data_IF_859524505463
#
_entry.id   IF_859524505463
#
_cell.length_a   1.000
_cell.length_b   1.000
_cell.length_c   1.000
_cell.angle_alpha   90.00
_cell.angle_beta   90.00
_cell.angle_gamma   90.00
#
_symmetry.space_group_name_H-M   'P 1'
#
loop_
_entity.id
_entity.type
_entity.pdbx_description
1 polymer ?
#
# COMPACT_ATOMS: atom_id res chain seq x y z
N UNK A 1 -5.92 15.12 -6.62
CA UNK A 1 -4.20 14.44 -6.26
C UNK A 1 -4.15 14.67 -4.63
N UNK A 2 -3.96 13.59 -4.44
CA UNK A 2 -4.15 13.13 -2.77
C UNK A 2 -2.73 13.67 -2.42
N UNK A 3 -2.84 14.40 -1.24
CA UNK A 3 -1.91 14.92 -0.52
C UNK A 3 -0.45 14.78 -0.49
N UNK A 4 0.07 13.50 0.05
CA UNK A 4 1.87 12.78 -0.22
C UNK A 4 2.17 12.73 -1.36
N UNK A 5 1.39 12.57 -2.56
CA UNK A 5 1.95 11.78 -3.56
C UNK A 5 2.95 12.83 -4.44
N UNK A 6 2.35 14.27 -3.86
CA UNK A 6 2.70 15.54 -4.42
C UNK A 6 4.24 15.95 -3.40
N UNK A 7 3.75 15.60 -2.45
CA UNK A 7 5.11 16.01 -1.48
C UNK A 7 6.18 15.02 -1.37
N UNK A 8 6.15 13.86 -2.00
CA UNK A 8 7.03 12.53 -1.91
C UNK A 8 7.81 13.04 -3.60
N UNK A 9 6.66 13.58 -4.89
CA UNK A 9 7.38 13.42 -5.81
C UNK A 9 8.17 14.73 -6.34
N UNK A 10 7.77 15.67 -5.40
CA UNK A 10 8.41 17.10 -5.70
C UNK A 10 9.95 17.13 -5.42
N UNK A 11 10.65 16.37 -5.08
CA UNK A 11 11.83 16.14 -5.10
C UNK A 11 12.59 14.32 -4.60
N UNK A 12 12.51 14.27 -5.87
CA UNK A 12 13.12 12.19 -5.93
C UNK A 12 14.79 12.14 -5.13
N UNK A 13 15.40 13.53 -4.69
CA UNK A 13 16.34 13.35 -4.40
C UNK A 13 16.35 13.20 -2.47
N UNK A 14 15.02 13.49 -2.06
CA UNK A 14 15.11 14.02 -0.91
C UNK A 14 13.79 12.88 -0.59
N UNK A 15 14.55 11.97 0.21
CA UNK A 15 13.63 10.60 0.98
C UNK A 15 12.70 11.07 1.80
N UNK A 16 13.30 12.28 2.76
CA UNK A 16 12.33 11.87 4.07
C UNK A 16 10.96 11.91 3.74
N UNK A 17 10.30 13.30 2.74
CA UNK A 17 8.53 12.55 2.64
C UNK A 17 8.31 11.56 2.82
N UNK A 18 8.79 10.78 2.05
CA UNK A 18 8.72 9.13 1.90
C UNK A 18 8.15 8.51 3.39
N UNK A 19 9.32 8.40 4.07
CA UNK A 19 9.55 7.74 5.35
C UNK A 19 8.15 8.68 6.19
N UNK A 20 8.00 10.03 5.95
CA UNK A 20 6.67 9.80 6.53
C UNK A 20 5.56 10.12 6.45
N UNK A 21 5.80 9.95 4.80
CA UNK A 21 4.56 9.48 4.48
C UNK A 21 3.96 7.99 4.59
N UNK A 22 4.89 6.98 5.07
CA UNK A 22 5.05 5.74 5.55
C UNK A 22 4.62 5.37 6.53
N UNK A 23 4.98 6.32 7.44
CA UNK A 23 4.58 6.22 8.84
C UNK A 23 2.93 7.17 9.59
N UNK A 24 2.81 7.94 8.56
CA UNK A 24 1.26 8.52 8.30
C UNK A 24 0.21 7.39 8.07
N UNK A 25 1.02 6.85 6.86
CA UNK A 25 -0.09 5.19 6.97
C UNK A 25 0.26 4.46 7.31
N UNK A 26 1.03 4.18 8.23
CA UNK A 26 1.13 3.17 9.54
C UNK A 26 0.00 3.51 10.38
N UNK A 27 -0.11 4.68 10.96
CA UNK A 27 -1.00 4.74 12.13
C UNK A 27 -2.98 4.84 11.03
N UNK A 28 -2.73 5.19 10.07
CA UNK A 28 -3.86 4.92 9.32
C UNK A 28 -4.04 3.75 9.60
N UNK A 29 -3.41 2.80 8.78
CA UNK A 29 -3.40 1.41 8.94
C UNK A 29 -4.05 0.80 10.26
N UNK A 30 -3.30 1.26 11.80
CA UNK A 30 -3.92 0.90 12.27
C UNK A 30 -5.43 1.42 13.44
N UNK A 31 -5.70 2.31 12.22
CA UNK A 31 -7.02 2.71 12.84
C UNK A 31 -7.98 2.47 12.20
N UNK A 32 -7.36 1.94 10.20
CA UNK A 32 -8.56 1.61 10.01
C UNK A 32 -9.19 0.07 10.43
N UNK A 33 -7.83 -1.00 10.72
CA UNK A 33 -8.43 -2.43 11.51
C UNK A 33 -9.20 -2.00 12.39
N UNK A 34 -9.19 -1.47 13.46
CA UNK A 34 -11.00 -0.98 14.02
C UNK A 34 -11.86 -0.88 14.02
N UNK A 35 -11.76 -0.65 12.20
CA UNK A 35 -13.22 -0.59 11.60
C UNK A 35 -13.67 -1.30 11.15
N UNK A 36 -12.95 -2.21 10.65
CA UNK A 36 -13.26 -3.41 10.08
C UNK A 36 -14.43 -4.58 11.14
N UNK A 37 -14.22 -4.11 12.41
CA UNK A 37 -15.09 -4.71 13.70
C UNK A 37 -16.57 -4.41 13.35
N UNK A 38 -17.21 -5.48 13.54
CA UNK A 38 -18.28 -5.43 13.80
C UNK A 38 -18.96 -4.75 15.20
N UNK A 39 -19.06 -3.57 15.65
CA UNK A 39 -19.98 -3.51 16.76
C UNK A 39 -20.87 -2.32 17.25
N UNK A 40 -22.15 -2.72 18.11
CA UNK A 40 -22.92 -1.92 18.16
C UNK A 40 -23.80 -2.40 17.17
N UNK A 41 -24.41 -1.03 17.07
CA UNK A 41 -26.36 -1.11 16.60
C UNK A 41 -25.49 -1.40 14.61
N UNK A 42 -27.08 -2.42 13.69
CA UNK A 42 -26.68 -2.93 12.68
C UNK A 42 -26.64 -1.44 11.75
N UNK A 43 -27.47 -0.57 11.54
CA UNK A 43 -28.04 0.20 11.09
C UNK A 43 -27.04 1.62 11.01
N UNK A 44 -26.37 1.61 12.22
CA UNK A 44 -24.94 2.62 12.29
C UNK A 44 -23.95 2.01 11.59
N UNK A 45 -23.64 0.76 11.76
CA UNK A 45 -22.47 0.25 11.10
C UNK A 45 -22.79 0.36 9.38
N UNK A 46 -23.99 -0.03 8.94
CA UNK A 46 -24.50 -0.18 7.51
C UNK A 46 -24.23 1.10 7.13
N UNK A 47 -24.85 2.07 7.67
CA UNK A 47 -24.80 3.63 7.59
C UNK A 47 -23.78 4.42 7.34
N UNK A 48 -22.06 3.53 8.40
CA UNK A 48 -21.06 3.74 7.94
C UNK A 48 -20.29 3.62 7.02
N UNK A 49 -20.51 2.60 6.28
CA UNK A 49 -19.60 1.49 5.53
C UNK A 49 -19.23 2.00 4.25
N UNK A 50 -19.94 2.96 3.30
CA UNK A 50 -19.85 3.47 2.24
C UNK A 50 -18.52 4.56 2.44
N UNK A 51 -18.89 5.38 3.59
CA UNK A 51 -17.67 6.72 3.65
C UNK A 51 -16.50 5.81 4.43
N UNK A 52 -16.45 4.64 4.84
CA UNK A 52 -15.18 4.36 5.23
C UNK A 52 -14.49 3.14 4.39
N UNK A 53 -15.59 2.90 3.48
CA UNK A 53 -14.62 1.95 2.02
C UNK A 53 -14.23 3.04 1.26
N UNK A 54 -15.05 4.46 0.76
CA UNK A 54 -14.07 5.33 -0.14
C UNK A 54 -13.22 5.83 0.76
N UNK A 55 -12.92 5.85 1.98
CA UNK A 55 -11.82 6.83 2.44
C UNK A 55 -10.63 6.02 2.06
N UNK A 56 -10.80 4.53 2.94
CA UNK A 56 -9.54 3.47 2.94
C UNK A 56 -9.43 2.92 1.39
N UNK A 57 -10.23 3.50 0.47
CA UNK A 57 -9.99 2.48 -0.66
C UNK A 57 -9.10 3.61 -1.64
N UNK A 58 -9.51 5.35 -1.46
CA UNK A 58 -8.54 6.48 -1.70
C UNK A 58 -7.22 5.95 -1.01
N UNK A 59 -6.67 5.80 -0.08
CA UNK A 59 -5.89 5.92 0.92
C UNK A 59 -4.86 4.47 -0.03
N UNK A 60 -5.63 3.46 0.21
CA UNK A 60 -4.93 2.32 -1.10
C UNK A 60 -4.40 2.84 -2.59
N UNK A 61 -5.54 3.60 -3.08
CA UNK A 61 -4.55 4.16 -4.76
C UNK A 61 -4.13 4.61 -4.24
N UNK A 62 -3.58 5.56 -3.30
CA UNK A 62 -2.77 6.81 -3.19
C UNK A 62 -1.49 6.06 -3.05
N UNK A 63 -1.60 4.95 -2.31
CA UNK A 63 -0.12 3.85 -1.71
C UNK A 63 -0.09 3.11 -3.38
N UNK A 64 -0.69 2.90 -4.11
CA UNK A 64 -0.83 2.29 -5.47
C UNK A 64 0.06 3.18 -6.59
N UNK A 65 -0.25 4.68 -6.39
CA UNK A 65 0.40 5.59 -7.10
C UNK A 65 1.81 5.95 -6.60
N UNK A 66 2.27 5.83 -5.12
CA UNK A 66 3.53 5.62 -4.99
C UNK A 66 4.10 4.82 -5.20
N UNK A 67 4.06 3.59 -5.23
CA UNK A 67 4.71 2.18 -5.64
C UNK A 67 4.76 2.49 -6.94
N UNK A 68 4.00 3.00 -7.79
CA UNK A 68 4.75 2.89 -9.64
C UNK A 68 5.15 4.29 -9.60
N UNK A 69 4.94 5.16 -8.59
CA UNK A 69 6.29 6.10 -8.51
C UNK A 69 7.82 5.75 -8.73
N UNK A 70 7.88 4.91 -7.21
CA UNK A 70 8.92 4.03 -6.59
C UNK A 70 9.56 3.17 -7.42
N UNK A 71 8.98 2.69 -8.99
CA UNK A 71 9.35 1.72 -9.29
C UNK A 71 10.06 2.22 -10.94
N UNK A 72 9.26 3.59 -11.15
CA UNK A 72 10.04 3.93 -12.11
C UNK A 72 11.23 5.18 -11.49
N UNK A 73 11.39 5.27 -10.19
CA UNK A 73 12.88 5.73 -9.93
C UNK A 73 13.69 4.78 -9.45
N UNK A 74 13.35 3.67 -9.15
CA UNK A 74 14.29 1.96 -9.26
C UNK A 74 15.13 2.21 -10.43
N UNK A 75 14.42 2.27 -11.71
CA UNK A 75 14.83 2.19 -13.08
C UNK A 75 15.70 3.26 -13.51
N UNK A 76 15.43 4.52 -13.11
CA UNK A 76 16.39 5.60 -13.25
C UNK A 76 17.68 5.50 -12.65
N UNK A 77 17.75 4.88 -11.38
CA UNK A 77 18.92 5.17 -9.97
C UNK A 77 19.84 3.63 -11.41
N UNK A 78 19.18 2.65 -11.57
CA UNK A 78 19.74 1.34 -12.15
C UNK A 78 20.57 1.56 -13.65
N UNK A 79 19.59 2.68 -14.64
CA UNK A 79 20.15 3.23 -15.36
C UNK A 79 21.22 3.90 -15.31
N UNK A 80 21.20 4.55 -14.15
CA UNK A 80 22.96 5.47 -13.87
C UNK A 80 23.96 4.78 -13.52
N UNK A 81 23.61 3.61 -12.66
CA UNK A 81 24.55 2.83 -12.24
C UNK A 81 25.15 1.95 -13.35
N UNK A 82 24.40 1.36 -13.95
CA UNK A 82 24.72 0.86 -15.30
C UNK A 82 25.60 1.20 -15.97
N UNK A 83 25.46 2.80 -16.47
CA UNK A 83 26.30 3.76 -17.51
C UNK A 83 27.51 3.51 -16.54
N UNK A 84 26.96 4.45 -15.45
CA UNK A 84 28.75 4.11 -14.26
C UNK A 84 29.48 2.96 -14.67
N UNK A 85 28.94 1.75 -14.29
CA UNK A 85 30.19 0.67 -14.35
C UNK A 85 30.49 0.55 -16.15
N UNK A 86 29.69 0.49 -17.31
CA UNK A 86 30.17 0.83 -18.08
C UNK A 86 31.17 1.66 -18.96
N UNK A 87 30.86 2.78 -18.67
CA UNK A 87 31.60 4.02 -19.38
C UNK A 87 32.58 4.63 -18.54
N UNK A 88 32.58 4.21 -17.08
CA UNK A 88 33.57 5.38 -15.99
C UNK A 88 34.50 4.22 -15.46
N UNK A 89 34.32 2.64 -15.28
CA UNK A 89 34.40 1.52 -14.54
C UNK A 89 35.93 1.72 -15.06
N UNK A 90 37.48 1.75 -13.80
CA UNK A 90 38.65 2.04 -14.38
C UNK A 90 39.06 0.19 -15.32
N UNK A 91 38.11 -0.79 -15.24
CA UNK A 91 38.31 -2.26 -15.73
C UNK A 91 37.12 -2.25 -17.14
N UNK A 92 37.49 -2.57 -17.82
CA UNK A 92 36.63 -2.89 -19.33
C UNK A 92 35.65 -3.96 -18.63
N UNK A 93 34.38 -3.80 -18.54
CA UNK A 93 33.17 -4.93 -18.22
C UNK A 93 32.74 -5.51 -19.44
N UNK A 94 32.16 -6.40 -19.07
CA UNK A 94 30.96 -7.24 -20.07
C UNK A 94 29.67 -5.95 -19.76
N UNK A 95 28.97 -6.29 -20.39
CA UNK A 95 27.22 -5.74 -20.44
C UNK A 95 27.21 -6.77 -19.27
N UNK A 96 27.50 -8.17 -19.38
CA UNK A 96 26.77 -8.78 -18.14
C UNK A 96 27.27 -8.22 -16.57
N UNK A 97 28.42 -8.22 -16.49
CA UNK A 97 29.23 -7.92 -15.14
C UNK A 97 28.54 -6.18 -14.76
N UNK A 98 28.62 -5.19 -15.99
CA UNK A 98 27.96 -4.06 -15.41
C UNK A 98 26.58 -3.93 -14.77
N UNK A 99 25.89 -4.63 -15.32
CA UNK A 99 24.61 -5.31 -14.86
C UNK A 99 24.51 -5.26 -13.40
N UNK A 100 24.97 -6.76 -13.20
CA UNK A 100 25.41 -7.20 -11.92
C UNK A 100 26.04 -6.18 -11.21
N UNK A 101 26.51 -5.35 -11.13
CA UNK A 101 27.40 -4.55 -10.31
C UNK A 101 26.59 -3.06 -10.27
N UNK A 102 25.81 -3.26 -11.10
CA UNK A 102 24.61 -1.72 -11.05
C UNK A 102 23.53 -2.36 -10.14
N UNK A 103 23.01 -3.66 -10.04
CA UNK A 103 21.92 -4.38 -9.39
C UNK A 103 22.49 -4.65 -7.99
N UNK A 104 23.32 -4.94 -8.02
CA UNK A 104 24.27 -4.25 -6.45
C UNK A 104 24.66 -2.76 -6.22
N UNK A 105 24.63 -1.48 -6.42
CA UNK A 105 25.07 -0.33 -6.33
C UNK A 105 23.93 0.33 -5.10
N UNK A 106 24.77 0.57 -3.94
CA UNK A 106 23.54 0.46 -2.35
C UNK A 106 22.84 1.62 -2.47
N UNK A 107 22.71 2.64 -3.86
CA UNK A 107 21.63 3.68 -4.32
C UNK A 107 20.30 2.94 -4.68
N UNK A 108 20.84 1.77 -5.62
CA UNK A 108 19.62 0.75 -5.89
C UNK A 108 19.43 -0.07 -5.04
N UNK A 109 19.70 -0.38 -4.29
CA UNK A 109 19.72 -1.06 -2.76
C UNK A 109 18.76 -0.29 -2.05
N UNK A 110 18.77 1.00 -1.46
CA UNK A 110 18.59 1.73 -1.13
C UNK A 110 16.65 1.74 -1.65
N UNK A 111 17.02 2.32 -2.67
CA UNK A 111 15.52 2.91 -3.67
C UNK A 111 14.65 1.19 -3.59
N UNK A 112 15.15 0.31 -3.67
CA UNK A 112 14.63 -1.29 -3.69
C UNK A 112 13.70 -1.40 -2.33
N UNK A 113 14.31 -0.97 -1.64
CA UNK A 113 13.88 -1.34 0.23
C UNK A 113 12.89 -0.57 0.59
N UNK A 114 13.30 0.79 0.07
CA UNK A 114 11.99 1.69 0.05
C UNK A 114 10.61 1.08 -1.03
N UNK A 115 10.78 0.66 -2.21
CA UNK A 115 10.11 0.23 -2.76
C UNK A 115 9.19 -1.30 -2.59
N UNK A 116 9.43 -1.56 -1.53
CA UNK A 116 9.14 -3.35 -0.75
C UNK A 116 8.73 -2.64 0.53
N UNK A 117 9.07 -1.78 0.91
CA UNK A 117 8.05 -1.13 2.17
C UNK A 117 7.05 -0.08 1.95
N UNK A 118 6.56 0.59 1.08
CA UNK A 118 5.38 1.01 0.12
C UNK A 118 4.86 0.03 -0.15
N UNK A 119 4.97 -1.10 -0.83
CA UNK A 119 4.61 -2.65 -1.38
C UNK A 119 4.02 -3.01 -0.27
N UNK A 120 4.63 -3.63 0.89
CA UNK A 120 3.97 -4.16 1.56
C UNK A 120 2.94 -3.21 2.70
N UNK A 121 3.11 -1.49 2.78
CA UNK A 121 1.47 -0.85 3.15
C UNK A 121 1.11 -0.65 2.17
N UNK A 122 0.63 -1.02 1.03
CA UNK A 122 -0.02 -1.29 -0.10
C UNK A 122 -0.71 -2.80 0.29
N UNK A 123 -0.45 -3.90 0.44
CA UNK A 123 -1.01 -5.04 0.64
C UNK A 123 -1.58 -5.25 2.33
N UNK A 124 -1.39 -4.30 3.32
CA UNK A 124 -2.14 -4.36 4.52
C UNK A 124 -3.17 -3.54 4.06
N UNK A 125 -3.24 -2.32 3.15
CA UNK A 125 -4.53 -1.76 2.99
C UNK A 125 -5.57 -2.24 2.05
N UNK A 126 -4.99 -3.40 1.13
CA UNK A 126 -5.48 -4.52 0.44
C UNK A 126 -6.50 -5.25 1.35
N UNK A 127 -5.79 -5.62 2.73
CA UNK A 127 -6.28 -6.35 3.70
C UNK A 127 -7.63 -5.70 4.30
N UNK A 128 -7.02 -4.40 4.40
CA UNK A 128 -8.22 -3.90 4.84
C UNK A 128 -10.06 -3.75 4.21
N UNK A 129 -9.68 -3.56 2.89
CA UNK A 129 -10.76 -3.87 1.75
C UNK A 129 -11.29 -4.69 1.78
N UNK A 130 -10.47 -6.01 1.91
CA UNK A 130 -10.87 -7.41 1.92
C UNK A 130 -12.15 -7.29 3.25
N UNK A 131 -11.08 -6.93 4.26
CA UNK A 131 -11.89 -7.23 6.06
C UNK A 131 -13.14 -6.07 6.01
N UNK A 132 -13.49 -5.18 5.24
CA UNK A 132 -14.61 -4.36 4.79
C UNK A 132 -15.75 -4.60 4.13
N UNK A 133 -15.30 -5.55 2.96
CA UNK A 133 -16.18 -6.29 2.16
C UNK A 133 -16.70 -7.26 2.91
N UNK A 134 -15.82 -8.04 3.38
CA UNK A 134 -16.57 -9.10 4.31
C UNK A 134 -17.39 -8.66 5.74
N UNK A 135 -16.96 -7.46 6.11
CA UNK A 135 -18.22 -6.94 6.73
C UNK A 135 -19.51 -6.86 6.41
N UNK A 136 -19.50 -6.06 5.27
CA UNK A 136 -20.65 -5.26 4.71
C UNK A 136 -21.59 -6.77 4.29
N UNK A 137 -21.20 -8.08 3.60
CA UNK A 137 -21.58 -8.79 3.42
C UNK A 137 -21.65 -9.45 5.17
N UNK A 138 -21.32 -9.61 6.14
CA UNK A 138 -21.87 -10.02 7.35
C UNK A 138 -23.42 -9.25 7.60
N UNK A 139 -23.06 -7.77 7.59
CA UNK A 139 -24.18 -6.67 8.55
C UNK A 139 -25.54 -7.39 7.56
N UNK A 140 -25.12 -7.24 5.63
CA UNK A 140 -26.00 -7.70 5.01
C UNK A 140 -27.09 -9.14 5.51
N UNK A 141 -26.65 -9.51 5.20
CA UNK A 141 -26.89 -11.74 5.98
C UNK A 141 -27.85 -11.67 7.37
N UNK A 142 -27.03 -11.28 8.80
CA UNK A 142 -27.67 -10.04 9.51
C UNK A 142 -29.00 -10.19 9.85
N UNK A 143 -29.07 -8.66 8.71
CA UNK A 143 -30.46 -8.26 8.21
C UNK A 143 -31.05 -8.74 7.51
N UNK A 144 -30.85 -9.63 6.34
CA UNK A 144 -31.74 -10.56 6.13
C UNK A 144 -32.30 -11.84 7.29
N UNK A 145 -31.75 -12.19 7.96
CA UNK A 145 -32.12 -13.46 9.36
C UNK A 145 -32.75 -12.77 9.95
N UNK A 146 -32.56 -11.50 10.52
CA UNK A 146 -33.43 -10.61 11.08
C UNK A 146 -34.99 -10.22 10.46
N UNK A 147 -35.31 -10.17 8.95
CA UNK A 147 -36.36 -10.13 8.43
C UNK A 147 -37.11 -11.25 8.74
N UNK A 148 -36.21 -12.12 8.23
CA UNK A 148 -37.17 -13.69 8.56
C UNK A 148 -37.40 -14.35 9.48
N UNK A 149 -37.23 -13.48 10.23
CA UNK A 149 -37.87 -13.95 12.31
C UNK A 149 -36.51 -15.05 12.41
N UNK A 150 -35.17 -15.32 11.93
CA UNK A 150 -33.91 -16.06 12.12
C UNK A 150 -32.83 -15.83 13.09
N UNK A 151 -33.73 -15.18 14.73
CA UNK A 151 -32.58 -14.29 15.18
C UNK A 151 -31.58 -15.36 16.12
N UNK A 152 -32.29 -16.51 16.00
CA UNK A 152 -31.60 -17.59 16.94
C UNK A 152 -30.70 -18.76 15.92
N UNK A 153 -30.29 -18.62 14.77
CA UNK A 153 -29.85 -19.46 14.17
C UNK A 153 -29.06 -19.83 14.42
N UNK A 154 -28.60 -21.20 14.37
CA UNK A 154 -27.91 -21.95 15.41
C UNK A 154 -27.26 -22.77 13.84
N UNK A 155 -25.85 -23.35 13.99
CA UNK A 155 -25.39 -24.83 13.29
C UNK A 155 -25.11 -25.49 14.07
N UNK A 156 -25.48 -26.67 13.98
CA UNK A 156 -25.65 -28.04 14.87
C UNK A 156 -24.30 -29.07 14.19
N UNK A 157 -23.59 -29.37 15.06
CA UNK A 157 -22.35 -29.84 14.77
C UNK A 157 -22.85 -31.57 14.21
#
# INVERSE_FOLDING_TARGET
MSEWYYKVTEDPTNLMPLVECLDYFEKEYQDARKEVEIKGPIERNAAKMPGIVEHRFSQLQELEALLVWSENEVKKVKTAAYKKYLENYPRELSSRDAQIYADAEPSVLQMLELQTQIALMRNKFISIGKGLSCKEFQISNIVRLRQAGLDDAAIDY
#
